data_IF_339162161048
#
_entry.id   IF_339162161048
#
_cell.length_a   1.000
_cell.length_b   1.000
_cell.length_c   1.000
_cell.angle_alpha   90.00
_cell.angle_beta   90.00
_cell.angle_gamma   90.00
#
_symmetry.space_group_name_H-M   'P 1'
#
loop_
_entity.id
_entity.type
_entity.pdbx_description
1 polymer ?
#
# COMPACT_ATOMS: atom_id res chain seq x y z
N UNK A 1 23.38 35.81 0.99
CA UNK A 1 22.06 35.25 0.27
C UNK A 1 21.01 35.99 1.12
N UNK A 2 20.57 37.29 1.33
CA UNK A 2 19.28 37.91 2.16
C UNK A 2 18.44 37.09 2.45
N UNK A 3 17.76 36.40 3.32
CA UNK A 3 16.57 35.55 3.68
C UNK A 3 15.26 36.64 3.29
N UNK A 4 14.48 36.22 2.32
CA UNK A 4 13.49 36.88 2.14
C UNK A 4 12.45 36.76 3.18
N UNK A 5 12.16 37.73 4.36
CA UNK A 5 11.24 37.83 5.39
C UNK A 5 9.96 37.09 5.26
N UNK A 6 9.73 37.60 4.29
CA UNK A 6 7.96 37.13 4.02
C UNK A 6 7.34 35.94 3.43
N UNK A 7 8.14 35.11 4.08
CA UNK A 7 7.69 33.69 3.10
C UNK A 7 6.96 33.21 3.87
N UNK A 8 5.41 33.14 3.85
CA UNK A 8 4.86 32.45 4.93
C UNK A 8 4.77 30.81 4.23
N UNK A 9 4.99 29.96 5.00
CA UNK A 9 5.42 28.35 5.22
C UNK A 9 4.00 28.22 5.89
N UNK A 10 3.55 27.56 4.96
CA UNK A 10 2.29 26.61 5.29
C UNK A 10 2.56 25.24 5.50
N UNK A 11 2.68 24.87 6.91
CA UNK A 11 2.68 23.83 7.39
C UNK A 11 1.73 22.46 6.83
N UNK A 12 3.25 21.73 6.68
CA UNK A 12 2.25 20.43 5.72
C UNK A 12 1.69 20.08 6.28
N UNK A 13 0.70 19.03 5.67
CA UNK A 13 -0.61 18.22 6.15
C UNK A 13 -0.17 16.98 6.83
N UNK A 14 0.91 16.46 5.73
CA UNK A 14 1.32 15.13 5.96
C UNK A 14 3.00 15.64 5.77
N UNK A 15 4.18 14.83 6.56
CA UNK A 15 4.95 14.67 6.02
C UNK A 15 5.73 13.13 6.29
N UNK A 16 6.55 12.99 5.27
CA UNK A 16 7.22 12.22 5.00
C UNK A 16 9.03 11.90 5.57
N UNK A 17 9.11 10.46 6.20
CA UNK A 17 10.05 9.98 7.01
C UNK A 17 10.73 8.56 6.45
N UNK A 18 11.40 8.03 6.02
CA UNK A 18 12.44 6.95 5.43
C UNK A 18 11.23 6.15 4.90
N UNK A 19 10.10 7.04 3.83
CA UNK A 19 9.40 6.69 2.86
C UNK A 19 8.01 6.44 3.63
N UNK A 20 7.88 6.47 4.80
CA UNK A 20 6.69 6.50 6.29
C UNK A 20 5.86 7.96 5.42
N UNK A 21 4.57 7.79 5.36
CA UNK A 21 3.82 8.94 5.45
C UNK A 21 3.25 9.31 6.41
N UNK A 22 3.37 10.18 7.91
CA UNK A 22 2.79 10.79 9.21
C UNK A 22 1.54 11.98 9.00
N UNK A 23 0.91 11.47 9.26
CA UNK A 23 0.30 13.07 9.99
C UNK A 23 0.58 13.76 11.23
N UNK A 24 0.02 15.10 11.18
CA UNK A 24 0.29 15.88 12.44
C UNK A 24 -0.01 15.01 13.93
N UNK A 25 -0.88 14.23 13.71
CA UNK A 25 -1.87 13.73 15.09
C UNK A 25 -1.11 11.74 14.98
N UNK A 26 0.13 11.51 14.57
CA UNK A 26 0.55 10.26 14.11
C UNK A 26 0.20 9.49 13.76
N UNK A 27 -1.57 9.89 12.75
CA UNK A 27 -2.08 8.92 12.35
C UNK A 27 -1.56 8.25 11.13
N UNK A 28 -1.80 6.76 10.92
CA UNK A 28 -0.94 5.81 9.58
C UNK A 28 -2.16 5.76 8.63
N UNK A 29 -3.48 6.32 9.13
CA UNK A 29 -4.59 6.25 7.60
C UNK A 29 -4.26 6.56 6.54
N UNK A 30 -3.12 7.35 6.34
CA UNK A 30 -3.24 8.19 4.85
C UNK A 30 -2.05 7.32 4.27
N UNK A 31 -0.61 6.75 5.25
CA UNK A 31 0.36 5.93 4.85
C UNK A 31 -0.74 4.38 4.78
N UNK A 32 -1.07 4.23 5.02
CA UNK A 32 -2.21 2.94 4.89
C UNK A 32 -2.66 2.64 3.31
N UNK A 33 -3.74 3.83 3.46
CA UNK A 33 -4.20 4.27 2.10
C UNK A 33 -3.30 4.28 1.22
N UNK A 34 -2.51 4.65 1.07
CA UNK A 34 -1.50 5.26 -0.04
C UNK A 34 -1.10 3.96 -0.57
N UNK A 35 -0.14 3.06 0.46
CA UNK A 35 0.02 1.50 -0.16
C UNK A 35 -0.53 0.48 -0.47
N UNK A 36 -2.06 0.51 0.20
CA UNK A 36 -3.03 -0.28 -0.29
C UNK A 36 -3.50 0.22 -1.84
N UNK A 37 -3.40 1.28 -2.31
CA UNK A 37 -3.69 1.61 -3.65
C UNK A 37 -2.69 1.78 -4.72
N UNK A 38 -1.43 1.61 -3.94
CA UNK A 38 -0.12 1.30 -4.68
C UNK A 38 -0.23 -0.52 -4.85
N UNK A 39 -0.72 -1.06 -4.01
CA UNK A 39 -0.35 -2.41 -4.31
C UNK A 39 -2.04 -2.79 -5.21
N UNK A 40 -2.71 -1.97 -5.09
CA UNK A 40 -4.08 -2.34 -6.10
C UNK A 40 -3.91 -2.03 -7.60
N UNK A 41 -2.91 -0.98 -7.68
CA UNK A 41 -2.44 -0.74 -8.82
C UNK A 41 -1.42 -1.62 -9.62
N UNK A 42 -0.86 -2.26 -8.74
CA UNK A 42 0.09 -3.25 -9.47
C UNK A 42 -0.43 -4.69 -9.46
N UNK A 43 -1.40 -4.18 -8.74
CA UNK A 43 -2.14 -6.15 -9.13
C UNK A 43 -2.90 -5.64 -10.16
N UNK A 44 -3.62 -4.67 -10.80
CA UNK A 44 -4.09 -4.76 -11.88
C UNK A 44 -3.18 -4.86 -12.81
N UNK A 45 -1.83 -3.96 -12.90
CA UNK A 45 -1.00 -3.77 -14.01
C UNK A 45 -0.78 -5.23 -14.15
N UNK A 46 0.07 -6.34 -13.38
CA UNK A 46 0.33 -7.44 -13.13
C UNK A 46 -1.11 -8.45 -13.46
N UNK A 47 -2.01 -8.05 -13.26
CA UNK A 47 -3.33 -8.98 -14.09
C UNK A 47 -3.21 -8.53 -15.88
N UNK A 48 -3.12 -7.83 -16.22
CA UNK A 48 -3.01 -6.98 -17.77
C UNK A 48 -1.61 -7.84 -18.34
N UNK A 49 -0.40 -8.22 -17.76
CA UNK A 49 0.64 -8.52 -17.88
C UNK A 49 0.25 -10.41 -17.85
N UNK A 50 -0.24 -10.72 -17.00
CA UNK A 50 -0.88 -11.89 -17.26
C UNK A 50 -1.51 -12.43 -18.11
N UNK A 51 -2.46 -11.74 -19.12
CA UNK A 51 -3.03 -11.71 -20.12
C UNK A 51 -2.67 -11.18 -21.58
N UNK A 52 -1.53 -10.84 -21.32
CA UNK A 52 -1.04 -10.72 -22.41
C UNK A 52 -0.33 -11.93 -23.66
N UNK A 53 -0.30 -11.94 -24.48
CA UNK A 53 0.37 -12.26 -25.99
C UNK A 53 1.74 -13.09 -25.59
N UNK A 54 2.62 -12.03 -24.79
CA UNK A 54 4.01 -12.77 -24.46
C UNK A 54 3.58 -13.15 -22.84
N UNK A 55 2.43 -13.41 -22.02
CA UNK A 55 2.20 -13.61 -20.84
C UNK A 55 2.81 -14.52 -20.30
N UNK A 56 3.70 -14.35 -18.88
CA UNK A 56 3.96 -15.69 -18.11
C UNK A 56 3.01 -16.65 -17.68
N UNK A 57 2.68 -17.47 -17.56
CA UNK A 57 1.81 -18.67 -17.56
C UNK A 57 1.16 -17.82 -16.22
N UNK A 58 -0.45 -17.92 -16.39
CA UNK A 58 -1.12 -17.19 -15.40
C UNK A 58 -1.05 -17.71 -13.92
N UNK A 59 -0.89 -19.06 -13.64
CA UNK A 59 -0.86 -19.76 -11.95
C UNK A 59 0.31 -19.45 -11.47
N UNK A 60 2.03 -19.50 -12.27
CA UNK A 60 2.43 -18.77 -11.63
C UNK A 60 3.06 -17.83 -11.22
N UNK A 61 2.94 -16.86 -12.44
CA UNK A 61 2.64 -15.12 -12.05
C UNK A 61 1.82 -14.64 -11.00
N UNK A 62 0.83 -14.95 -11.10
CA UNK A 62 -0.48 -15.05 -9.81
C UNK A 62 -0.10 -15.01 -8.28
N UNK A 63 0.41 -16.13 -8.24
CA UNK A 63 1.06 -16.72 -6.86
C UNK A 63 2.24 -16.37 -6.36
N UNK A 64 3.72 -16.02 -7.35
CA UNK A 64 4.68 -15.05 -7.08
C UNK A 64 4.78 -13.51 -6.87
N UNK A 65 4.11 -12.94 -8.20
CA UNK A 65 3.83 -11.63 -7.73
C UNK A 65 3.15 -10.99 -6.99
N UNK A 66 1.98 -11.94 -6.74
CA UNK A 66 1.28 -11.54 -5.32
C UNK A 66 2.15 -11.34 -4.18
N UNK A 67 2.91 -12.90 -3.70
CA UNK A 67 3.72 -12.92 -2.65
C UNK A 67 4.66 -12.42 -2.26
N UNK A 68 5.42 -12.06 -3.05
CA UNK A 68 6.52 -11.45 -3.52
C UNK A 68 6.85 -10.18 -3.48
N UNK A 69 5.61 -9.45 -4.00
CA UNK A 69 6.04 -8.01 -4.57
C UNK A 69 4.15 -6.96 -3.99
N UNK A 70 3.25 -7.89 -3.96
CA UNK A 70 2.12 -7.34 -3.78
C UNK A 70 1.91 -7.22 -2.43
N UNK A 71 2.29 -8.16 -1.73
CA UNK A 71 2.74 -8.28 -0.09
C UNK A 71 3.19 -7.14 0.58
N UNK A 72 4.88 -7.08 -0.19
CA UNK A 72 5.56 -6.30 0.59
C UNK A 72 5.48 -4.86 0.16
N UNK A 73 4.66 -4.58 -0.77
CA UNK A 73 4.11 -3.20 -0.64
C UNK A 73 3.07 -2.82 0.66
N UNK A 74 1.83 -3.42 0.30
CA UNK A 74 1.04 -2.95 1.32
C UNK A 74 1.51 -3.45 2.44
N UNK A 75 2.09 -4.19 2.60
CA UNK A 75 3.05 -4.54 4.06
C UNK A 75 3.56 -4.39 5.03
N UNK A 76 4.27 -2.80 3.98
CA UNK A 76 5.22 -1.93 4.21
C UNK A 76 4.80 -1.24 5.65
N UNK A 77 5.44 -0.90 6.95
CA UNK A 77 5.00 -0.32 7.89
C UNK A 77 4.17 -1.14 9.22
N UNK A 78 3.63 -2.34 8.73
CA UNK A 78 2.67 -3.32 9.85
C UNK A 78 3.36 -3.04 11.25
N UNK A 79 4.80 -3.34 10.68
CA UNK A 79 5.61 -2.85 12.45
C UNK A 79 5.51 -1.60 13.04
N UNK A 80 4.95 -0.60 12.36
CA UNK A 80 5.13 0.77 12.81
C UNK A 80 3.73 0.95 13.22
N UNK A 81 2.70 0.74 12.64
CA UNK A 81 1.00 0.81 13.10
C UNK A 81 0.26 0.17 13.80
N UNK A 82 0.69 -1.12 13.80
CA UNK A 82 0.26 -2.58 14.50
C UNK A 82 0.67 -2.48 15.72
N UNK A 83 -0.53 -2.22 16.87
CA UNK A 83 -0.27 -2.26 18.34
C UNK A 83 -0.36 -3.76 18.94
N UNK A 84 0.65 -3.63 19.61
CA UNK A 84 0.64 -5.19 20.12
C UNK A 84 -0.89 -5.64 20.98
N UNK A 85 -1.49 -4.48 21.12
CA UNK A 85 -2.92 -4.91 21.74
C UNK A 85 -4.05 -5.01 20.99
N UNK A 86 -3.90 -4.41 19.72
CA UNK A 86 -5.04 -4.68 18.65
C UNK A 86 -6.04 -3.25 18.73
N UNK A 87 -5.22 -2.47 19.50
CA UNK A 87 -6.69 -1.25 19.82
C UNK A 87 -6.62 -0.48 18.64
N UNK A 88 -7.37 0.23 18.05
CA UNK A 88 -7.50 1.16 17.01
C UNK A 88 -7.07 0.48 15.58
N UNK A 89 -6.65 -0.66 15.34
CA UNK A 89 -5.96 -0.75 14.18
C UNK A 89 -7.16 -1.70 12.90
N UNK A 90 -8.35 -2.11 13.64
CA UNK A 90 -9.35 -2.46 12.49
C UNK A 90 -9.63 -1.93 11.65
N UNK A 91 -9.49 -0.71 11.31
CA UNK A 91 -10.26 -0.20 10.28
C UNK A 91 -8.63 -0.23 9.38
N UNK A 92 -7.28 -0.01 9.54
CA UNK A 92 -6.21 -0.29 8.69
C UNK A 92 -6.52 -1.87 8.35
N UNK A 93 -6.43 -2.45 9.24
CA UNK A 93 -6.36 -4.35 8.83
C UNK A 93 -7.38 -4.65 7.54
N UNK A 94 -8.55 -3.92 8.14
CA UNK A 94 -9.81 -4.17 6.99
C UNK A 94 -9.33 -4.11 5.52
N UNK A 95 -8.65 -2.33 5.37
CA UNK A 95 -7.95 -1.85 3.99
C UNK A 95 -6.86 -2.96 3.44
N UNK A 96 -6.54 -3.36 4.09
CA UNK A 96 -5.29 -4.51 4.00
C UNK A 96 -5.73 -5.94 3.68
N UNK A 97 -7.21 -6.00 4.08
CA UNK A 97 -7.72 -7.51 4.03
C UNK A 97 -8.43 -6.95 2.67
N UNK A 98 -9.29 -6.42 2.40
CA UNK A 98 -9.70 -5.91 1.12
C UNK A 98 -8.61 -6.50 -0.35
N UNK A 99 -7.71 -5.95 -0.40
CA UNK A 99 -6.47 -6.44 -1.09
C UNK A 99 -6.70 -8.12 -0.93
N UNK A 100 -6.39 -8.49 -0.17
CA UNK A 100 -5.56 -9.57 -0.08
C UNK A 100 -6.62 -10.55 -0.88
N UNK A 101 -8.51 -10.18 -0.31
CA UNK A 101 -8.90 -10.94 -1.05
C UNK A 101 -9.58 -10.44 -2.29
N UNK A 102 -9.15 -9.48 -3.17
CA UNK A 102 -8.87 -9.13 -4.47
C UNK A 102 -7.65 -9.81 -5.03
N UNK A 103 -6.38 -10.40 -4.24
CA UNK A 103 -5.85 -10.92 -4.82
C UNK A 103 -5.80 -12.80 -4.93
N UNK A 104 -6.64 -13.13 -3.44
CA UNK A 104 -6.94 -14.24 -3.38
C UNK A 104 -8.03 -14.95 -4.52
N UNK A 105 -8.92 -14.01 -4.75
CA UNK A 105 -9.84 -14.13 -5.83
C UNK A 105 -9.52 -14.10 -7.22
N UNK A 106 -8.12 -13.23 -7.32
CA UNK A 106 -7.57 -13.43 -8.84
C UNK A 106 -6.76 -14.97 -8.91
N UNK A 107 -5.67 -15.00 -7.61
CA UNK A 107 -4.87 -16.78 -7.79
C UNK A 107 -5.85 -17.85 -8.03
N UNK A 108 -7.01 -17.75 -6.77
CA UNK A 108 -7.97 -18.69 -7.44
C UNK A 108 -8.84 -18.74 -8.64
N UNK A 109 -8.48 -18.03 -9.43
CA UNK A 109 -9.51 -17.14 -10.52
C UNK A 109 -10.81 -17.52 -10.04
N UNK A 110 -11.43 -17.39 -9.17
CA UNK A 110 -12.78 -17.09 -8.48
C UNK A 110 -13.20 -15.39 -8.80
N UNK A 111 -14.24 -15.26 -9.89
CA UNK A 111 -14.41 -13.89 -9.93
C UNK A 111 -15.62 -13.67 -9.60
#
# INVERSE_FOLDING_TARGET
>A
PTLNHNILIKAPQFWKYLGFFFSLYLDFSFHVTCYTNKALTFLRSARMMGTSTWGLSPNLLTALVYTAIAHSIWSYGYQLWYHHNGFGVKKLVEKCQLIQNVANRWIMGAF
#
